data_IF_188296441897
#
_entry.id   IF_188296441897
#
_cell.length_a   1.000
_cell.length_b   1.000
_cell.length_c   1.000
_cell.angle_alpha   90.00
_cell.angle_beta   90.00
_cell.angle_gamma   90.00
#
_symmetry.space_group_name_H-M   'P 1'
#
loop_
_entity.id
_entity.type
_entity.pdbx_description
1 polymer ?
#
# COMPACT_ATOMS: atom_id res chain seq x y z
N UNK A 1 -11.89 -11.67 6.64
CA UNK A 1 -10.44 -11.27 6.61
C UNK A 1 -9.64 -11.53 7.90
N UNK A 2 -8.58 -12.07 7.80
CA UNK A 2 -8.24 -11.82 9.25
C UNK A 2 -7.00 -10.34 9.50
N UNK A 3 -7.30 -9.82 10.63
CA UNK A 3 -6.87 -8.14 10.96
C UNK A 3 -5.46 -7.95 10.49
N UNK A 4 -5.14 -7.10 9.38
CA UNK A 4 -3.81 -6.72 9.14
C UNK A 4 -3.39 -5.81 9.95
N UNK A 5 -1.99 -5.55 10.19
CA UNK A 5 -1.13 -4.24 10.42
C UNK A 5 -0.58 -4.09 9.14
N UNK A 6 -1.13 -2.51 8.68
CA UNK A 6 -1.45 -1.78 7.55
C UNK A 6 -0.31 -0.34 7.47
N UNK A 7 0.75 -0.54 6.83
CA UNK A 7 1.57 0.69 6.51
C UNK A 7 1.22 1.18 5.24
N UNK A 8 0.65 2.84 5.75
CA UNK A 8 -0.17 4.09 4.87
C UNK A 8 0.98 4.97 4.03
N UNK A 9 1.23 4.70 2.85
CA UNK A 9 2.32 5.84 2.67
C UNK A 9 1.33 6.27 1.88
N UNK A 10 1.09 8.23 2.27
CA UNK A 10 0.23 9.37 1.93
C UNK A 10 0.86 10.56 2.17
N UNK A 11 1.01 11.47 1.30
CA UNK A 11 1.62 12.46 1.69
C UNK A 11 0.41 13.54 1.87
N UNK A 12 -0.76 13.55 1.57
CA UNK A 12 -2.17 14.56 1.54
C UNK A 12 -2.03 13.69 3.40
N UNK A 13 -2.17 14.65 3.79
CA UNK A 13 -2.72 13.98 5.69
C UNK A 13 -4.01 13.81 5.75
N UNK A 14 -5.12 14.53 5.44
CA UNK A 14 -6.08 14.28 4.83
C UNK A 14 -6.72 13.39 4.52
N UNK A 15 -6.16 12.97 3.57
CA UNK A 15 -6.38 12.01 2.81
C UNK A 15 -5.83 10.54 3.56
N UNK A 16 -4.80 10.73 3.83
CA UNK A 16 -3.98 9.60 5.17
C UNK A 16 -5.21 9.10 6.25
N UNK A 17 -5.53 10.38 7.04
CA UNK A 17 -6.61 10.58 8.03
C UNK A 17 -7.63 9.63 7.60
N UNK A 18 -8.58 9.94 6.50
CA UNK A 18 -9.38 9.10 5.59
C UNK A 18 -9.37 7.86 5.31
N UNK A 19 -8.70 7.53 4.78
CA UNK A 19 -7.71 5.63 4.33
C UNK A 19 -7.56 5.09 6.11
N UNK A 20 -6.82 5.92 7.26
CA UNK A 20 -6.88 5.20 8.06
C UNK A 20 -8.30 4.91 8.67
N UNK A 21 -9.22 5.82 8.99
CA UNK A 21 -10.55 5.63 9.42
C UNK A 21 -11.14 4.33 8.92
N UNK A 22 -11.21 4.28 7.48
CA UNK A 22 -11.34 3.21 6.57
C UNK A 22 -11.26 1.97 6.68
N UNK A 23 -9.50 2.18 7.37
CA UNK A 23 -9.21 0.64 7.34
C UNK A 23 -9.47 0.17 8.66
N UNK A 24 -9.68 0.97 9.78
CA UNK A 24 -9.76 0.93 10.82
C UNK A 24 -11.27 0.20 11.25
N UNK A 25 -12.20 0.87 10.27
CA UNK A 25 -13.43 0.22 10.26
C UNK A 25 -13.80 -0.85 9.46
N UNK A 26 -13.07 -1.72 8.75
CA UNK A 26 -13.13 -2.89 7.81
C UNK A 26 -11.95 -4.11 9.02
N UNK A 27 -11.73 -3.39 9.92
CA UNK A 27 -11.07 -4.17 11.34
C UNK A 27 -9.61 -4.58 10.88
N UNK A 28 -8.90 -3.65 10.33
CA UNK A 28 -7.76 -3.44 10.12
C UNK A 28 -6.61 -2.89 11.34
N UNK A 29 -5.35 -3.00 11.85
CA UNK A 29 -4.91 -1.43 12.12
C UNK A 29 -3.96 -0.78 11.21
N UNK A 30 -3.30 -0.36 12.01
CA UNK A 30 -2.54 0.86 10.77
C UNK A 30 -1.57 1.01 12.03
N UNK A 31 0.07 0.73 11.43
CA UNK A 31 1.27 0.53 12.21
C UNK A 31 2.07 1.80 11.88
N UNK A 32 1.97 2.45 10.71
CA UNK A 32 2.40 3.48 10.13
C UNK A 32 1.77 4.32 9.75
N UNK A 33 1.86 6.01 9.23
CA UNK A 33 1.34 6.39 8.15
C UNK A 33 2.60 7.18 7.64
N UNK A 34 3.54 7.30 6.67
CA UNK A 34 4.44 8.08 6.41
C UNK A 34 4.35 8.88 5.30
N UNK A 35 4.80 10.13 4.94
CA UNK A 35 4.27 11.17 3.93
C UNK A 35 5.89 11.13 2.49
N UNK A 36 6.60 10.34 3.31
CA UNK A 36 7.95 10.35 2.02
C UNK A 36 8.40 9.23 2.25
N UNK A 37 9.29 8.84 1.06
CA UNK A 37 10.03 7.55 0.67
C UNK A 37 11.10 7.26 1.25
N UNK A 38 11.68 8.08 2.13
CA UNK A 38 12.70 7.93 3.11
C UNK A 38 11.81 7.09 4.39
N UNK A 39 10.98 7.68 4.85
CA UNK A 39 10.04 7.82 5.91
C UNK A 39 9.04 6.40 5.54
N UNK A 40 8.89 5.74 4.49
CA UNK A 40 8.01 4.47 4.30
C UNK A 40 8.74 3.52 4.25
N UNK A 41 10.38 3.52 3.85
CA UNK A 41 11.26 2.85 3.73
C UNK A 41 11.35 2.33 5.47
N UNK A 42 12.01 3.58 6.23
CA UNK A 42 12.28 3.45 7.65
C UNK A 42 11.02 2.62 8.90
N UNK A 43 9.62 2.93 8.22
CA UNK A 43 8.70 2.76 8.91
C UNK A 43 8.34 0.97 8.58
N UNK A 44 8.56 0.82 7.20
CA UNK A 44 8.36 -0.92 7.21
C UNK A 44 9.56 -2.04 8.33
N UNK A 45 10.78 -1.17 7.93
CA UNK A 45 12.14 -2.43 8.95
C UNK A 45 11.51 -2.16 10.19
N UNK A 46 10.65 -0.90 10.97
CA UNK A 46 11.00 -1.03 12.19
C UNK A 46 9.15 -2.11 12.73
N UNK A 47 7.83 -1.44 11.90
CA UNK A 47 6.95 -2.01 12.22
C UNK A 47 6.72 -3.20 11.39
N UNK A 48 6.98 -3.87 10.35
CA UNK A 48 7.10 -4.76 9.56
C UNK A 48 5.72 -5.42 9.29
N UNK A 49 4.93 -4.57 8.38
CA UNK A 49 3.80 -4.41 7.92
C UNK A 49 3.28 -5.94 7.78
N UNK A 50 2.07 -6.26 7.74
CA UNK A 50 1.62 -6.64 6.82
C UNK A 50 1.13 -6.59 5.00
N UNK A 51 0.81 -5.08 5.12
CA UNK A 51 0.27 -4.76 3.75
C UNK A 51 0.65 -3.46 3.62
N UNK A 52 1.25 -2.98 2.90
CA UNK A 52 1.80 -1.60 2.57
C UNK A 52 0.39 -0.83 1.66
N UNK A 53 0.16 0.22 1.55
CA UNK A 53 -0.98 0.77 0.96
C UNK A 53 -0.57 1.99 0.46
N UNK A 54 0.07 2.21 -0.82
CA UNK A 54 1.13 3.58 -1.00
C UNK A 54 0.42 4.28 -2.32
N UNK A 55 0.10 5.61 -2.04
CA UNK A 55 0.18 6.84 -2.85
C UNK A 55 1.64 6.45 -4.29
N UNK A 56 1.40 6.17 -5.38
CA UNK A 56 2.00 6.47 -6.03
C UNK A 56 3.10 7.23 -6.89
N UNK A 57 2.33 8.78 -5.94
CA UNK A 57 3.03 10.15 -6.34
C UNK A 57 3.20 10.88 -4.99
N UNK A 58 4.51 10.91 -4.25
CA UNK A 58 4.75 12.15 -3.31
C UNK A 58 4.83 13.35 -3.37
N UNK A 59 4.79 13.70 -2.48
CA UNK A 59 6.02 15.42 -2.61
C UNK A 59 7.37 15.28 -2.60
N UNK A 60 7.96 14.04 -1.92
CA UNK A 60 8.87 14.03 -1.78
C UNK A 60 9.47 12.47 -2.06
N UNK A 61 9.77 12.02 -3.07
CA UNK A 61 9.82 10.87 -3.65
C UNK A 61 9.00 10.10 -4.12
N UNK A 62 8.82 8.55 -4.60
CA UNK A 62 7.67 8.14 -5.23
C UNK A 62 7.47 6.84 -4.26
N UNK A 63 6.25 6.56 -4.33
CA UNK A 63 5.76 5.39 -3.76
C UNK A 63 6.04 4.08 -4.27
N UNK A 64 6.22 3.81 -5.89
CA UNK A 64 6.67 2.58 -6.02
C UNK A 64 7.87 2.34 -6.12
N UNK A 65 9.06 3.36 -5.97
CA UNK A 65 10.17 3.70 -5.40
C UNK A 65 10.65 2.90 -3.68
N UNK A 66 9.66 3.61 -3.17
CA UNK A 66 9.74 3.06 -1.96
C UNK A 66 9.47 1.57 -1.73
N UNK A 67 8.46 1.08 -2.14
CA UNK A 67 7.99 -0.26 -1.89
C UNK A 67 9.34 -0.98 -2.84
N UNK A 68 9.55 -0.58 -3.89
CA UNK A 68 10.66 -0.98 -4.71
C UNK A 68 11.85 -1.31 -3.39
N UNK A 69 12.13 0.10 -2.80
CA UNK A 69 13.25 -0.36 -1.85
C UNK A 69 12.62 -1.65 -0.52
N UNK A 70 11.43 -1.60 -0.01
CA UNK A 70 11.33 -2.07 0.98
C UNK A 70 11.34 -3.71 0.69
N UNK A 71 10.83 -4.04 -0.65
CA UNK A 71 10.86 -5.32 -1.22
C UNK A 71 12.28 -6.04 -1.24
N UNK A 72 12.79 -5.24 -1.51
CA UNK A 72 14.61 -5.80 -1.05
C UNK A 72 15.19 -6.81 -0.50
N UNK A 73 14.64 -6.09 0.47
CA UNK A 73 14.77 -6.79 2.22
C UNK A 73 13.69 -7.68 2.45
N UNK A 74 12.98 -8.31 1.64
CA UNK A 74 11.78 -9.53 1.69
C UNK A 74 10.52 -8.74 1.48
N UNK A 75 10.15 -9.71 0.42
CA UNK A 75 8.52 -9.93 0.10
C UNK A 75 7.00 -9.37 0.64
N UNK A 76 6.96 -8.22 0.75
CA UNK A 76 5.90 -7.69 1.40
C UNK A 76 4.37 -7.54 0.74
N UNK A 77 2.81 -7.91 0.74
CA UNK A 77 1.82 -7.77 -0.08
C UNK A 77 1.96 -5.91 0.35
N UNK A 78 1.22 -5.47 -1.46
CA UNK A 78 1.25 -4.28 -1.62
C UNK A 78 0.28 -3.89 -2.27
N UNK A 79 -0.38 -2.30 -2.16
CA UNK A 79 -1.31 -2.06 -3.23
C UNK A 79 -0.60 -0.61 -2.95
N UNK A 80 -1.39 -0.09 -4.57
CA UNK A 80 -0.70 1.73 -4.73
C UNK A 80 -2.17 2.37 -5.52
N UNK A 81 -2.12 3.36 -5.34
CA UNK A 81 -3.07 4.50 -5.30
C UNK A 81 -2.60 5.39 -5.82
N UNK A 82 -3.86 5.60 -6.69
CA UNK A 82 -2.82 6.67 -7.74
C UNK A 82 -4.10 7.34 -8.87
N UNK A 83 -4.12 8.95 -8.64
CA UNK A 83 -4.88 9.67 -9.58
C UNK A 83 -4.49 9.49 -11.23
N UNK A 84 -3.75 8.35 -11.79
CA UNK A 84 -2.94 8.10 -12.96
C UNK A 84 -2.66 6.29 -13.20
N UNK A 85 -3.84 5.32 -13.03
CA UNK A 85 -3.54 4.67 -12.97
C UNK A 85 -2.58 3.79 -14.30
N UNK A 86 -2.76 4.35 -15.14
CA UNK A 86 -1.80 3.87 -16.44
C UNK A 86 -0.33 4.25 -16.04
N UNK A 87 0.33 5.23 -15.61
CA UNK A 87 1.70 5.57 -15.32
C UNK A 87 1.83 4.37 -14.37
N UNK A 88 1.24 3.82 -12.94
CA UNK A 88 1.65 3.18 -11.98
C UNK A 88 1.74 1.68 -12.94
N UNK A 89 0.50 1.65 -13.98
CA UNK A 89 1.14 -0.17 -14.30
C UNK A 89 1.90 -0.32 -15.67
N UNK A 90 2.06 1.18 -15.99
CA UNK A 90 3.20 1.29 -17.33
C UNK A 90 4.72 0.79 -16.26
N UNK A 91 4.89 1.46 -15.03
CA UNK A 91 6.38 1.03 -14.61
C UNK A 91 5.98 0.14 -13.29
N UNK A 92 5.25 -0.94 -13.19
CA UNK A 92 4.81 -1.90 -12.32
C UNK A 92 3.53 -2.72 -13.08
N UNK A 93 4.13 -3.22 -14.30
CA UNK A 93 3.07 -3.83 -14.92
C UNK A 93 1.90 -4.93 -13.97
N UNK A 94 2.44 -5.53 -13.12
CA UNK A 94 1.95 -6.34 -12.37
C UNK A 94 1.36 -6.06 -10.84
N UNK A 95 1.78 -4.41 -10.77
CA UNK A 95 1.08 -4.33 -9.54
C UNK A 95 -0.42 -4.13 -9.30
N UNK A 96 -0.74 -4.75 -8.26
CA UNK A 96 -2.23 -4.05 -7.65
C UNK A 96 -2.39 -2.54 -7.44
N UNK A 97 -3.30 -1.98 -8.27
CA UNK A 97 -3.73 -0.72 -8.07
C UNK A 97 -4.93 0.01 -8.46
N UNK A 98 -5.43 0.73 -7.44
CA UNK A 98 -6.55 1.32 -7.73
C UNK A 98 -6.43 2.96 -7.96
N UNK A 99 -7.93 3.21 -8.48
CA UNK A 99 -7.76 5.00 -9.26
C UNK A 99 -8.35 5.86 -8.05
N UNK A 100 -7.94 7.08 -7.74
CA UNK A 100 -8.79 8.07 -7.12
C UNK A 100 -9.84 8.27 -8.01
N UNK A 101 -11.07 8.93 -7.60
CA UNK A 101 -11.72 8.57 -6.67
C UNK A 101 -11.97 7.08 -6.35
N UNK A 102 -12.19 6.36 -4.67
CA UNK A 102 -12.67 4.96 -5.08
C UNK A 102 -12.95 4.76 -4.02
N UNK A 103 -13.82 3.65 -4.45
CA UNK A 103 -15.01 3.41 -2.64
C UNK A 103 -14.24 2.09 -1.98
N UNK A 104 -14.78 2.06 -1.00
CA UNK A 104 -14.76 1.13 0.09
C UNK A 104 -14.37 -0.32 -0.17
N UNK A 105 -15.29 -0.76 -0.60
CA UNK A 105 -16.02 -1.68 -1.73
C UNK A 105 -14.61 -1.81 -2.67
N UNK A 106 -13.87 -1.18 -3.68
CA UNK A 106 -12.66 -1.33 -4.51
C UNK A 106 -11.29 -1.41 -3.59
N UNK A 107 -11.18 -0.57 -2.55
CA UNK A 107 -10.31 -0.60 -1.31
C UNK A 107 -10.43 -2.17 -0.61
N UNK A 108 -10.88 -3.02 -0.44
CA UNK A 108 -11.13 -4.06 -0.16
C UNK A 108 -10.73 -5.34 -0.96
N UNK A 109 -11.40 -5.35 -2.16
CA UNK A 109 -10.88 -5.70 -3.24
C UNK A 109 -9.49 -5.71 -3.88
N UNK A 110 -9.09 -4.71 -3.47
CA UNK A 110 -7.84 -4.41 -4.10
C UNK A 110 -6.90 -4.73 -2.73
N UNK A 111 -7.08 -5.07 -1.38
CA UNK A 111 -6.48 -5.26 -0.39
C UNK A 111 -6.15 -6.97 -0.48
N UNK A 112 -7.81 -7.91 -0.80
CA UNK A 112 -7.83 -9.05 -1.08
C UNK A 112 -6.90 -9.25 -2.15
N UNK A 113 -7.19 -8.89 -3.19
CA UNK A 113 -6.55 -9.32 -4.61
C UNK A 113 -4.34 -8.92 -4.48
N UNK A 114 -3.98 -7.89 -3.45
CA UNK A 114 -2.58 -7.73 -2.97
C UNK A 114 -1.95 -9.14 -2.18
N UNK A 115 -3.08 -9.68 -1.14
CA UNK A 115 -2.69 -10.45 -0.48
C UNK A 115 -2.86 -12.10 -1.75
N UNK A 116 -3.54 -12.34 -2.70
CA UNK A 116 -3.79 -13.16 -3.15
C UNK A 116 -2.51 -13.21 -3.97
N UNK A 117 -2.13 -12.19 -4.92
CA UNK A 117 -0.60 -12.27 -5.27
C UNK A 117 0.56 -12.12 -4.82
N UNK A 118 0.32 -12.19 -3.37
CA UNK A 118 1.71 -12.28 -2.36
C UNK A 118 1.27 -13.98 -2.19
N UNK A 119 0.60 -14.43 -2.04
CA UNK A 119 0.54 -16.22 -1.83
C UNK A 119 0.72 -16.37 -2.82
N UNK A 120 0.62 -16.11 -4.12
CA UNK A 120 0.94 -16.69 -5.64
C UNK A 120 2.65 -16.30 -5.98
N UNK A 121 2.78 -15.89 -4.95
CA UNK A 121 4.60 -14.78 -5.21
C UNK A 121 5.31 -15.95 -3.98
N UNK A 122 4.68 -16.11 -2.98
CA UNK A 122 5.13 -17.42 -2.06
C UNK A 122 5.44 -19.05 -2.67
N UNK A 123 4.43 -18.99 -3.51
CA UNK A 123 4.26 -20.55 -4.12
C UNK A 123 3.16 -20.88 -3.62
N UNK A 124 2.42 -20.37 -2.63
CA UNK A 124 1.03 -21.10 -1.68
C UNK A 124 -0.13 -21.22 -2.70
N UNK A 125 -0.70 -21.95 -2.93
CA UNK A 125 -1.82 -22.59 -3.60
C UNK A 125 -2.90 -21.78 -3.53
#
# INVERSE_FOLDING_TARGET
MKALQILVVEDDSLIAMLLVETLVEMGHGVCGVEATESGAVAAALHCRPDLIIADAQLMEGNGISAVDEILSTGFVPHLFISGNIKKVLARSPGAVAIEKPFRDSELDQAIRRALDAAAVAKGEP
#
